data_IF_083416303657
#
_entry.id   IF_083416303657
#
_cell.length_a   1.000
_cell.length_b   1.000
_cell.length_c   1.000
_cell.angle_alpha   90.00
_cell.angle_beta   90.00
_cell.angle_gamma   90.00
#
_symmetry.space_group_name_H-M   'P 1'
#
loop_
_entity.id
_entity.type
_entity.pdbx_description
1 polymer ?
#
# COMPACT_ATOMS: atom_id res chain seq x y z
N UNK A 1 -9.63 1.73 16.25
CA UNK A 1 -10.12 0.49 15.46
C UNK A 1 -10.63 -0.37 16.22
N UNK A 2 -11.47 -0.61 16.06
CA UNK A 2 -12.88 -1.40 17.35
C UNK A 2 -12.56 -2.88 16.82
N UNK A 3 -12.24 -4.04 17.81
CA UNK A 3 -12.29 -5.02 17.35
C UNK A 3 -13.53 -6.05 17.97
N UNK A 4 -14.60 -6.42 17.03
CA UNK A 4 -15.34 -7.22 17.91
C UNK A 4 -16.03 -8.36 17.30
N UNK A 5 -16.02 -8.94 17.73
CA UNK A 5 -16.89 -10.54 17.33
C UNK A 5 -18.43 -10.25 17.53
N UNK A 6 -19.32 -10.05 16.86
CA UNK A 6 -20.44 -10.37 16.36
C UNK A 6 -21.32 -10.03 15.07
N UNK A 7 -22.81 -10.18 14.59
CA UNK A 7 -22.83 -9.91 13.41
C UNK A 7 -24.43 -9.15 13.75
N UNK A 8 -23.95 -8.09 13.78
CA UNK A 8 -25.13 -6.57 13.47
C UNK A 8 -24.44 -5.51 13.53
N UNK A 9 -24.04 -4.66 12.03
CA UNK A 9 -23.48 -3.43 12.47
C UNK A 9 -23.94 -2.58 10.85
N UNK A 10 -24.54 -1.53 11.43
CA UNK A 10 -24.52 -0.44 10.58
C UNK A 10 -23.30 0.26 10.81
N UNK A 11 -22.35 0.29 9.96
CA UNK A 11 -21.01 1.16 10.11
C UNK A 11 -21.03 0.72 8.42
N UNK A 12 -20.25 2.05 8.17
CA UNK A 12 -19.81 2.62 6.84
C UNK A 12 -18.52 1.78 6.68
N UNK A 13 -17.66 1.54 7.62
CA UNK A 13 -16.13 0.77 7.46
C UNK A 13 -16.15 -0.29 8.48
N UNK A 14 -16.09 -1.49 8.26
CA UNK A 14 -15.87 -2.60 9.04
C UNK A 14 -14.50 -3.29 8.64
N UNK A 15 -13.88 -3.40 9.81
CA UNK A 15 -12.38 -4.55 9.29
C UNK A 15 -12.76 -5.80 10.25
N UNK A 16 -12.23 -6.86 9.52
CA UNK A 16 -12.48 -8.00 10.70
C UNK A 16 -11.05 -8.66 10.33
N UNK A 17 -10.65 -8.52 12.04
CA UNK A 17 -9.29 -9.29 12.45
C UNK A 17 -9.09 -10.60 12.09
N UNK A 18 -9.41 -11.65 12.04
CA UNK A 18 -9.76 -13.60 11.87
C UNK A 18 -9.75 -13.49 10.29
N UNK A 19 -10.37 -12.60 9.83
CA UNK A 19 -10.35 -12.51 8.14
C UNK A 19 -9.15 -11.88 7.68
N UNK A 20 -9.16 -11.00 7.64
CA UNK A 20 -7.42 -9.93 7.58
C UNK A 20 -6.34 -11.12 7.89
N UNK A 21 -6.11 -11.28 9.05
CA UNK A 21 -5.24 -12.38 9.28
C UNK A 21 -4.93 -13.49 8.53
N UNK A 22 -6.07 -14.63 8.52
CA UNK A 22 -5.73 -15.79 8.02
C UNK A 22 -5.91 -15.94 6.22
N UNK A 23 -6.51 -14.35 5.94
CA UNK A 23 -6.43 -13.81 4.18
C UNK A 23 -4.53 -13.34 4.12
N UNK A 24 -3.92 -13.04 4.90
CA UNK A 24 -2.59 -12.70 4.82
C UNK A 24 -1.92 -13.69 4.84
N UNK A 25 -1.97 -14.31 5.75
CA UNK A 25 -1.29 -16.07 6.15
C UNK A 25 -1.60 -17.12 4.79
N UNK A 26 -2.59 -16.64 4.45
CA UNK A 26 -2.66 -17.60 2.71
C UNK A 26 -2.39 -17.24 1.88
N UNK A 27 -2.07 -15.83 2.05
CA UNK A 27 -1.57 -14.90 0.62
C UNK A 27 -0.01 -15.61 0.77
N UNK A 28 0.54 -15.28 2.21
CA UNK A 28 2.14 -15.43 1.71
C UNK A 28 2.29 -17.03 1.44
N UNK A 29 1.42 -18.09 1.46
CA UNK A 29 1.52 -19.34 0.49
C UNK A 29 1.72 -19.08 -0.81
N UNK A 30 1.09 -17.86 -1.50
CA UNK A 30 1.53 -17.28 -2.71
C UNK A 30 2.54 -16.83 -3.28
N UNK A 31 2.75 -15.70 -2.55
CA UNK A 31 3.96 -14.68 -2.69
C UNK A 31 4.78 -14.27 -1.58
N UNK A 32 5.78 -14.37 -1.11
CA UNK A 32 6.59 -14.17 -0.01
C UNK A 32 6.30 -12.97 0.75
N UNK A 33 5.78 -12.90 1.94
CA UNK A 33 6.11 -11.40 2.58
C UNK A 33 4.82 -10.89 1.71
N UNK A 34 3.77 -11.02 1.46
CA UNK A 34 2.67 -9.93 1.30
C UNK A 34 2.19 -9.64 2.28
N UNK A 35 1.84 -10.45 3.42
CA UNK A 35 1.35 -10.01 5.21
C UNK A 35 2.81 -8.63 5.29
N UNK A 36 4.02 -8.48 5.13
CA UNK A 36 4.49 -7.41 5.48
C UNK A 36 4.44 -6.00 4.10
N UNK A 37 3.93 -6.32 3.23
CA UNK A 37 4.03 -5.59 1.93
C UNK A 37 3.04 -4.90 2.49
N UNK A 38 1.88 -5.50 2.59
CA UNK A 38 0.04 -4.66 2.80
C UNK A 38 0.48 -4.19 4.58
N UNK A 39 1.46 -4.68 5.54
CA UNK A 39 1.41 -3.81 7.18
C UNK A 39 2.47 -2.74 6.57
N UNK A 40 3.33 -2.58 5.67
CA UNK A 40 4.05 -0.90 5.31
C UNK A 40 3.22 -0.50 4.72
N UNK A 41 2.18 -0.66 3.52
CA UNK A 41 1.51 0.24 3.02
C UNK A 41 0.22 0.91 3.73
N UNK A 42 -0.24 0.13 4.79
CA UNK A 42 -1.14 0.59 5.78
C UNK A 42 -0.56 1.53 6.98
N UNK A 43 0.89 1.42 7.17
CA UNK A 43 1.33 2.32 7.85
C UNK A 43 1.63 3.41 7.20
N UNK A 44 1.52 4.55 7.53
CA UNK A 44 1.86 6.05 7.45
C UNK A 44 3.03 6.34 8.15
N UNK A 45 4.36 6.40 6.93
CA UNK A 45 5.79 6.85 6.86
C UNK A 45 6.40 7.49 6.49
N UNK A 46 7.81 8.32 6.75
CA UNK A 46 8.14 9.56 5.93
C UNK A 46 9.49 8.74 5.13
N UNK A 47 9.77 7.18 5.25
CA UNK A 47 10.74 7.16 4.49
C UNK A 47 12.15 7.37 5.05
N UNK A 48 12.30 7.95 6.77
CA UNK A 48 13.34 7.99 7.17
C UNK A 48 13.96 6.92 8.14
N UNK A 49 13.07 5.68 7.71
CA UNK A 49 13.63 4.66 8.90
C UNK A 49 15.07 4.40 8.18
N UNK A 50 15.82 3.82 9.07
CA UNK A 50 16.69 3.05 8.46
C UNK A 50 17.87 3.74 7.86
N UNK A 51 18.10 5.13 7.98
CA UNK A 51 18.76 6.00 7.37
C UNK A 51 20.41 6.08 7.80
N UNK A 52 20.50 6.05 9.40
CA UNK A 52 21.41 5.80 10.12
C UNK A 52 22.10 4.05 9.91
N UNK A 53 21.34 3.58 9.12
CA UNK A 53 21.72 2.06 9.32
C UNK A 53 23.53 1.97 8.26
N UNK A 54 24.43 1.35 8.75
CA UNK A 54 25.56 1.07 7.74
C UNK A 54 25.21 0.21 6.88
N UNK A 55 24.16 -0.55 7.09
CA UNK A 55 23.95 -1.63 5.59
C UNK A 55 23.15 -0.94 4.86
N UNK A 56 23.50 -1.03 3.39
CA UNK A 56 22.68 -0.64 2.55
C UNK A 56 21.32 -1.00 2.03
N UNK A 57 20.91 -2.07 2.23
CA UNK A 57 19.80 -3.07 2.34
C UNK A 57 18.69 -2.44 3.51
N UNK A 58 18.96 -2.13 4.38
CA UNK A 58 18.47 -1.63 5.42
C UNK A 58 17.99 0.38 5.29
N UNK A 59 18.98 0.95 5.05
CA UNK A 59 18.71 2.34 4.44
C UNK A 59 17.81 1.71 3.31
N UNK A 60 17.69 1.31 1.86
CA UNK A 60 16.58 1.07 0.73
C UNK A 60 15.47 0.43 1.71
N UNK A 61 15.34 0.10 2.48
CA UNK A 61 14.08 -0.57 2.81
C UNK A 61 13.33 0.45 3.57
N UNK A 62 13.94 1.01 4.63
CA UNK A 62 13.61 2.21 5.44
C UNK A 62 12.69 3.33 4.31
N UNK A 63 13.59 3.44 3.15
CA UNK A 63 13.11 4.11 2.37
C UNK A 63 11.51 3.84 2.20
N UNK A 64 11.95 2.39 1.68
CA UNK A 64 10.48 2.26 0.43
C UNK A 64 9.64 1.88 1.50
N UNK A 65 9.72 1.46 3.13
CA UNK A 65 8.17 1.81 3.67
C UNK A 65 7.85 2.61 3.74
N UNK A 66 7.95 3.70 3.74
CA UNK A 66 7.45 4.83 3.41
C UNK A 66 6.54 5.44 2.22
N UNK A 67 6.14 4.13 1.31
CA UNK A 67 5.26 4.36 0.07
C UNK A 67 4.15 4.19 0.99
N UNK A 68 3.35 4.57 0.02
CA UNK A 68 1.76 5.01 0.82
C UNK A 68 0.80 4.93 -0.68
N UNK A 69 -0.32 4.53 -0.39
CA UNK A 69 -1.34 3.96 -1.29
C UNK A 69 -2.40 5.96 -1.02
N UNK A 70 -2.42 6.31 -2.41
CA UNK A 70 -3.14 7.73 -2.87
C UNK A 70 -4.02 7.54 -3.48
N UNK A 71 -5.25 8.22 -3.81
CA UNK A 71 -6.09 8.37 -4.61
C UNK A 71 -6.61 10.07 -4.76
N UNK A 72 -6.35 10.46 -6.60
CA UNK A 72 -6.90 11.49 -6.91
C UNK A 72 -7.52 10.86 -8.08
N UNK A 73 -8.66 12.27 -8.43
CA UNK A 73 -9.43 11.93 -9.89
C UNK A 73 -7.94 12.43 -11.14
N UNK A 74 -8.26 11.98 -12.16
CA UNK A 74 -7.61 11.83 -13.31
C UNK A 74 -7.27 13.13 -13.94
N UNK A 75 -8.34 14.01 -14.24
CA UNK A 75 -8.49 15.57 -14.31
C UNK A 75 -7.79 16.38 -13.48
N UNK A 76 -7.88 15.88 -12.20
CA UNK A 76 -7.34 16.73 -10.88
C UNK A 76 -6.08 16.78 -10.88
N UNK A 77 -5.24 15.26 -11.37
CA UNK A 77 -4.00 14.89 -11.65
C UNK A 77 -3.04 16.02 -12.17
N UNK A 78 -2.17 16.92 -11.68
CA UNK A 78 -0.83 17.21 -11.96
C UNK A 78 0.33 16.46 -12.73
N UNK A 79 -0.04 15.04 -12.27
CA UNK A 79 1.11 13.69 -12.57
C UNK A 79 0.61 13.18 -13.94
N UNK A 80 -0.78 12.97 -13.65
CA UNK A 80 -1.36 11.83 -14.46
C UNK A 80 -2.51 12.66 -15.69
N UNK A 81 -2.53 13.69 -15.55
CA UNK A 81 -3.90 14.75 -16.33
C UNK A 81 -3.05 14.49 -18.19
N UNK A 82 -1.84 14.72 -18.30
CA UNK A 82 -1.27 14.02 -19.59
C UNK A 82 -1.80 12.84 -20.42
N UNK A 83 -2.17 11.55 -19.24
CA UNK A 83 -2.74 10.22 -19.50
C UNK A 83 -4.10 10.02 -20.02
N UNK A 84 -4.77 11.48 -20.62
CA UNK A 84 -6.51 11.50 -20.85
C UNK A 84 -6.33 10.78 -22.12
N UNK A 85 -7.19 10.03 -22.02
CA UNK A 85 -6.97 9.23 -23.56
C UNK A 85 -6.41 7.82 -23.67
N UNK A 86 -5.44 8.18 -23.17
CA UNK A 86 -4.46 7.11 -22.87
C UNK A 86 -4.95 5.50 -22.15
N UNK A 87 -4.72 4.92 -22.71
CA UNK A 87 -4.73 3.42 -21.61
C UNK A 87 -4.11 3.01 -20.56
N UNK A 88 -5.09 2.60 -19.58
CA UNK A 88 -4.31 2.05 -18.07
C UNK A 88 -3.07 1.89 -18.10
N UNK A 89 -2.77 0.77 -19.28
CA UNK A 89 -1.25 0.09 -18.82
C UNK A 89 -0.42 1.34 -19.76
N UNK A 90 -0.69 1.98 -20.50
CA UNK A 90 0.65 3.16 -21.75
C UNK A 90 0.56 3.95 -20.15
N UNK A 91 -0.60 4.75 -19.49
CA UNK A 91 -0.16 5.60 -18.00
C UNK A 91 0.64 4.58 -17.30
N UNK A 92 0.35 3.33 -16.77
CA UNK A 92 1.03 2.96 -15.69
C UNK A 92 2.66 2.59 -16.17
N UNK A 93 2.91 2.59 -17.19
CA UNK A 93 4.61 2.15 -17.42
C UNK A 93 4.90 3.66 -17.76
N UNK A 94 4.41 4.93 -18.31
CA UNK A 94 4.67 6.10 -18.64
C UNK A 94 5.26 6.48 -17.37
N UNK A 95 4.29 6.77 -16.17
CA UNK A 95 4.38 7.45 -15.05
C UNK A 95 5.40 6.47 -14.45
N UNK A 96 5.42 5.16 -14.08
CA UNK A 96 6.74 5.16 -13.35
C UNK A 96 8.03 5.39 -13.93
N UNK A 97 8.06 5.49 -15.43
CA UNK A 97 9.61 5.82 -15.76
C UNK A 97 10.15 7.36 -15.94
N UNK A 98 8.77 8.08 -15.37
CA UNK A 98 8.80 9.52 -15.25
C UNK A 98 9.74 9.61 -14.20
#
# INVERSE_FOLDING_TARGET
MVFFSNFHFLADHVVCEEEFKYAMLALNCICPSTSTLITLLVHTSRGQEGQQSPEQWQRMYGRCSGNEVYHIKLGDSKFFGEYEGKSFTYASFHAHKK
#
